data_IF_188344621732
#
_entry.id   IF_188344621732
#
_cell.length_a   1.000
_cell.length_b   1.000
_cell.length_c   1.000
_cell.angle_alpha   90.00
_cell.angle_beta   90.00
_cell.angle_gamma   90.00
#
_symmetry.space_group_name_H-M   'P 1'
#
loop_
_entity.id
_entity.type
_entity.pdbx_description
1 polymer ?
#
# COMPACT_ATOMS: atom_id res chain seq x y z
N UNK A 1 -4.40 -30.75 -26.68
CA UNK A 1 -3.07 -30.13 -27.18
C UNK A 1 -2.38 -30.97 -25.99
N UNK A 2 -0.99 -31.87 -25.81
CA UNK A 2 -0.50 -32.64 -24.72
C UNK A 2 -0.24 -31.18 -24.14
N UNK A 3 0.45 -31.10 -23.01
CA UNK A 3 0.80 -30.01 -22.11
C UNK A 3 1.90 -30.86 -21.78
N UNK A 4 3.56 -30.86 -22.79
CA UNK A 4 4.85 -30.97 -22.55
C UNK A 4 5.34 -29.91 -21.88
N UNK A 5 5.99 -30.27 -20.69
CA UNK A 5 6.78 -29.21 -19.46
C UNK A 5 8.50 -28.95 -20.54
N UNK A 6 8.62 -27.63 -20.93
CA UNK A 6 10.25 -27.61 -21.88
C UNK A 6 11.15 -27.29 -20.56
N UNK A 7 12.32 -27.56 -20.98
CA UNK A 7 13.85 -27.22 -20.55
C UNK A 7 14.29 -26.29 -21.18
N UNK A 8 14.77 -25.09 -20.76
CA UNK A 8 15.54 -23.73 -21.25
C UNK A 8 17.13 -23.43 -20.87
N UNK A 9 17.57 -24.37 -21.06
CA UNK A 9 19.35 -24.08 -20.80
C UNK A 9 19.63 -22.26 -20.37
N UNK A 10 19.53 -21.92 -19.49
CA UNK A 10 20.32 -20.59 -19.27
C UNK A 10 21.73 -20.60 -18.55
N UNK A 11 22.57 -21.67 -18.90
CA UNK A 11 24.28 -21.37 -18.41
C UNK A 11 24.60 -20.08 -19.81
N UNK A 12 25.14 -19.42 -19.05
CA UNK A 12 26.43 -18.05 -19.52
C UNK A 12 25.41 -17.48 -20.00
N UNK A 13 23.99 -17.66 -20.08
CA UNK A 13 22.60 -16.50 -20.54
C UNK A 13 22.44 -15.36 -19.29
N UNK A 14 22.89 -14.11 -19.46
CA UNK A 14 22.66 -12.95 -18.59
C UNK A 14 21.42 -12.70 -18.63
N UNK A 15 21.34 -12.07 -17.01
CA UNK A 15 19.81 -11.51 -16.49
C UNK A 15 19.03 -11.00 -17.93
N UNK A 16 17.70 -11.12 -17.75
CA UNK A 16 17.40 -10.25 -19.03
C UNK A 16 17.29 -8.87 -18.02
N UNK A 17 17.40 -7.63 -19.08
CA UNK A 17 16.83 -6.66 -18.99
C UNK A 17 15.25 -5.83 -18.36
N UNK A 18 15.32 -5.27 -17.42
CA UNK A 18 14.21 -4.97 -16.28
C UNK A 18 12.82 -3.90 -17.71
N UNK A 19 11.68 -3.94 -17.61
CA UNK A 19 11.07 -3.12 -18.58
C UNK A 19 10.76 -2.09 -17.50
N UNK A 20 11.00 -0.33 -17.56
CA UNK A 20 10.83 0.44 -16.69
C UNK A 20 9.27 0.78 -17.47
N UNK A 21 8.52 1.16 -16.88
CA UNK A 21 7.16 1.40 -16.76
C UNK A 21 7.77 3.39 -16.43
N UNK A 22 7.38 3.83 -17.48
CA UNK A 22 7.44 5.54 -17.82
C UNK A 22 6.68 5.96 -16.35
N UNK A 23 6.91 7.22 -16.03
CA UNK A 23 5.99 7.72 -15.11
C UNK A 23 4.78 8.52 -15.32
N UNK A 24 3.81 8.43 -15.29
CA UNK A 24 2.74 8.91 -15.63
C UNK A 24 1.69 9.79 -14.44
N UNK A 25 1.26 10.98 -14.97
CA UNK A 25 0.00 11.07 -14.14
C UNK A 25 -1.25 11.27 -14.80
N UNK A 26 -2.05 11.22 -13.84
CA UNK A 26 -3.63 11.09 -14.09
C UNK A 26 -4.01 12.50 -13.42
N UNK A 27 -4.04 13.84 -14.32
CA UNK A 27 -4.14 15.06 -13.80
C UNK A 27 -5.84 14.45 -12.80
N UNK A 28 -6.38 15.74 -11.96
CA UNK A 28 -7.23 15.83 -11.01
C UNK A 28 -8.72 16.13 -12.46
N UNK A 29 -8.41 16.54 -13.71
CA UNK A 29 -9.52 17.26 -14.45
C UNK A 29 -10.16 15.40 -14.70
N UNK A 30 -9.21 14.53 -15.00
CA UNK A 30 -9.58 13.53 -15.45
C UNK A 30 -10.47 12.77 -14.82
N UNK A 31 -9.95 12.07 -13.08
CA UNK A 31 -10.35 12.02 -11.99
C UNK A 31 -12.00 12.51 -11.98
N UNK A 32 -11.86 13.51 -12.02
CA UNK A 32 -13.57 14.60 -11.47
C UNK A 32 -13.85 14.10 -12.76
N UNK A 33 -13.55 14.12 -14.48
CA UNK A 33 -14.62 13.62 -15.09
C UNK A 33 -15.15 12.24 -15.04
N UNK A 34 -13.84 11.34 -14.69
CA UNK A 34 -14.28 9.59 -13.95
C UNK A 34 -15.34 9.70 -13.14
N UNK A 35 -15.00 10.40 -11.98
CA UNK A 35 -16.08 10.81 -11.01
C UNK A 35 -17.68 10.72 -11.31
N UNK A 36 -17.68 12.13 -12.10
CA UNK A 36 -19.11 12.52 -12.71
C UNK A 36 -19.66 11.23 -13.35
N UNK A 37 -18.72 10.60 -14.47
CA UNK A 37 -19.18 9.50 -15.10
C UNK A 37 -19.36 8.49 -14.73
N UNK A 38 -19.14 8.02 -13.60
CA UNK A 38 -19.68 7.25 -12.90
C UNK A 38 -20.41 7.70 -11.69
N UNK A 39 -21.13 8.33 -11.36
CA UNK A 39 -22.39 8.92 -10.63
C UNK A 39 -23.41 9.41 -12.01
N UNK A 40 -23.21 9.18 -12.78
CA UNK A 40 -24.22 9.11 -14.32
C UNK A 40 -24.79 7.84 -14.39
N UNK A 41 -24.16 6.54 -13.76
CA UNK A 41 -24.39 5.12 -14.02
C UNK A 41 -25.30 4.83 -12.74
N UNK A 42 -26.45 4.41 -13.61
CA UNK A 42 -27.50 3.64 -12.55
C UNK A 42 -26.39 2.28 -11.47
N UNK A 43 -27.69 2.35 -10.20
CA UNK A 43 -26.77 1.67 -9.17
C UNK A 43 -26.83 0.39 -9.82
N UNK A 44 -25.31 -0.50 -9.82
CA UNK A 44 -24.78 -2.00 -10.68
C UNK A 44 -25.48 -2.86 -9.08
N UNK A 45 -25.84 -4.00 -9.50
CA UNK A 45 -26.45 -4.80 -8.69
C UNK A 45 -25.67 -5.05 -7.33
N UNK A 46 -24.34 -5.18 -7.74
CA UNK A 46 -23.39 -5.39 -6.12
C UNK A 46 -22.99 -3.87 -5.79
N UNK A 47 -23.87 -3.04 -5.87
CA UNK A 47 -23.50 -1.56 -5.07
C UNK A 47 -22.13 -0.64 -5.92
N UNK A 48 -21.58 -1.19 -6.67
CA UNK A 48 -20.22 -0.64 -7.10
C UNK A 48 -19.94 0.03 -8.22
N UNK A 49 -19.86 0.93 -8.10
CA UNK A 49 -19.15 1.82 -9.37
C UNK A 49 -17.65 2.46 -8.98
N UNK A 50 -16.58 1.68 -9.92
CA UNK A 50 -15.32 2.18 -9.65
C UNK A 50 -15.30 1.77 -11.29
N UNK A 51 -13.45 2.95 -11.29
CA UNK A 51 -12.83 2.85 -12.59
C UNK A 51 -11.42 2.85 -11.90
N UNK A 52 -10.90 1.73 -12.61
CA UNK A 52 -9.36 1.25 -12.26
C UNK A 52 -8.72 2.32 -13.83
N UNK A 53 -7.65 2.71 -12.86
CA UNK A 53 -6.66 3.03 -13.21
C UNK A 53 -5.60 2.43 -13.96
N UNK A 54 -5.54 1.90 -15.58
CA UNK A 54 -4.80 1.24 -15.98
C UNK A 54 -3.39 2.00 -17.14
N UNK A 55 -2.21 1.96 -16.41
CA UNK A 55 -1.34 2.51 -16.98
C UNK A 55 -1.04 2.07 -18.19
N UNK A 56 -0.83 2.76 -19.38
CA UNK A 56 -0.36 2.44 -20.82
C UNK A 56 0.84 1.44 -20.97
N UNK A 57 1.79 0.69 -20.22
CA UNK A 57 2.36 -0.44 -20.18
C UNK A 57 1.97 -1.84 -19.62
N UNK A 58 0.82 -1.44 -18.86
CA UNK A 58 -0.13 -2.45 -18.84
C UNK A 58 -0.08 -3.93 -19.50
N UNK A 59 0.15 -4.90 -19.24
CA UNK A 59 0.01 -6.01 -20.04
C UNK A 59 -0.59 -7.44 -19.17
N UNK A 60 -0.63 -7.14 -18.20
CA UNK A 60 -1.51 -8.39 -17.08
C UNK A 60 -2.66 -8.25 -17.78
N UNK A 61 -3.28 -9.43 -17.32
CA UNK A 61 -5.27 -10.16 -16.94
C UNK A 61 -5.75 -9.05 -16.77
N UNK A 62 -5.44 -8.05 -15.17
CA UNK A 62 -5.96 -7.04 -15.14
C UNK A 62 -5.82 -5.52 -14.91
N UNK A 63 -6.12 -4.78 -14.76
CA UNK A 63 -6.27 -3.03 -14.63
C UNK A 63 -4.79 -2.96 -13.46
N UNK A 64 -3.93 -1.98 -13.76
CA UNK A 64 -2.96 -2.27 -12.85
C UNK A 64 -2.20 -0.55 -12.88
N UNK A 65 -1.72 0.35 -12.06
CA UNK A 65 -1.20 1.37 -12.03
C UNK A 65 0.07 1.11 -12.11
N UNK A 66 0.65 0.37 -11.17
CA UNK A 66 2.20 -0.10 -11.25
C UNK A 66 2.19 -1.72 -11.69
N UNK A 67 3.11 -2.08 -11.57
CA UNK A 67 3.20 -4.04 -11.68
C UNK A 67 3.12 -4.19 -10.05
N UNK A 68 1.88 -5.14 -10.23
CA UNK A 68 1.71 -5.49 -9.36
C UNK A 68 -0.09 -4.98 -8.26
N UNK A 69 -0.06 -3.47 -8.72
CA UNK A 69 -0.40 -2.23 -8.09
C UNK A 69 -1.93 -1.70 -8.79
N UNK A 70 -3.29 -2.17 -8.40
CA UNK A 70 -4.23 -1.50 -8.64
C UNK A 70 -4.38 0.14 -7.87
N UNK A 71 -5.26 0.97 -9.10
CA UNK A 71 -5.56 1.69 -8.49
C UNK A 71 -7.17 2.24 -8.64
N UNK A 72 -8.09 1.95 -7.72
CA UNK A 72 -9.11 2.39 -8.18
C UNK A 72 -10.35 3.66 -7.44
N UNK A 73 -10.58 4.33 -8.59
CA UNK A 73 -11.36 5.38 -8.22
C UNK A 73 -13.19 4.91 -7.68
N UNK A 74 -13.87 4.89 -7.25
CA UNK A 74 -14.67 4.77 -6.40
C UNK A 74 -15.96 5.48 -6.13
N UNK A 75 -17.22 5.06 -6.28
CA UNK A 75 -18.19 6.44 -6.12
C UNK A 75 -19.42 5.86 -5.54
N UNK A 76 -19.91 6.49 -4.54
CA UNK A 76 -21.66 5.92 -3.76
C UNK A 76 -21.84 7.22 -4.03
N UNK A 77 -23.08 7.59 -4.18
CA UNK A 77 -24.10 8.34 -4.00
C UNK A 77 -25.20 8.53 -2.76
N UNK A 78 -25.47 9.55 -2.40
CA UNK A 78 -26.28 9.37 -1.29
C UNK A 78 -27.28 8.43 -1.02
N UNK A 79 -26.98 8.02 0.43
CA UNK A 79 -28.55 6.89 0.80
C UNK A 79 -27.58 5.13 0.12
N UNK A 80 -26.38 5.17 -1.02
CA UNK A 80 -26.61 4.16 -1.53
C UNK A 80 -25.77 3.67 -0.63
N UNK A 81 -25.32 2.02 -0.66
CA UNK A 81 -24.36 1.02 -0.17
C UNK A 81 -23.77 0.10 -1.54
N UNK A 82 -22.42 -0.16 -0.99
CA UNK A 82 -22.12 -1.54 -1.91
C UNK A 82 -22.77 -2.97 -1.02
N UNK A 83 -22.70 -4.02 -1.92
CA UNK A 83 -22.70 -5.16 -1.09
C UNK A 83 -21.67 -5.82 -0.60
N UNK A 84 -21.17 -6.76 0.24
CA UNK A 84 -20.58 -6.99 0.86
C UNK A 84 -19.58 -7.82 -0.48
N UNK A 85 -18.39 -8.04 -0.24
CA UNK A 85 -17.06 -8.56 -0.74
C UNK A 85 -16.03 -8.65 0.43
N UNK A 86 -15.31 -9.69 0.01
CA UNK A 86 -14.64 -10.52 0.74
C UNK A 86 -13.17 -10.81 -0.07
N UNK A 87 -12.24 -10.68 -0.03
CA UNK A 87 -10.64 -10.62 -1.09
C UNK A 87 -9.66 -11.10 -0.05
N UNK A 88 -9.18 -12.06 -0.99
CA UNK A 88 -7.15 -12.47 -0.15
C UNK A 88 -6.69 -11.07 -0.50
N UNK A 89 -6.76 -10.18 -0.91
CA UNK A 89 -6.14 -9.21 -1.90
C UNK A 89 -6.02 -8.37 -0.30
N UNK A 90 -5.01 -7.95 0.05
CA UNK A 90 -5.25 -6.27 0.91
C UNK A 90 -5.32 -5.25 0.37
N UNK A 91 -6.16 -4.15 0.98
CA UNK A 91 -6.00 -2.37 0.62
C UNK A 91 -5.79 -1.73 1.62
N UNK A 92 -5.34 -0.62 1.01
CA UNK A 92 -5.18 0.70 1.84
C UNK A 92 -5.82 1.59 0.67
N UNK A 93 -6.85 2.66 1.06
CA UNK A 93 -8.19 3.15 0.70
C UNK A 93 -7.86 5.00 1.18
N UNK A 94 -8.11 5.45 0.85
CA UNK A 94 -8.05 7.46 1.33
C UNK A 94 -9.87 7.61 0.77
N UNK A 95 -10.80 8.50 1.44
CA UNK A 95 -11.82 8.97 0.79
C UNK A 95 -10.78 10.35 0.11
N UNK A 96 -11.82 11.02 -1.06
CA UNK A 96 -11.05 11.81 -1.49
C UNK A 96 -12.17 12.97 -1.58
N UNK A 97 -13.63 12.75 -1.64
CA UNK A 97 -14.68 13.01 -1.72
C UNK A 97 -15.95 12.98 -0.68
N UNK A 98 -16.42 14.45 -0.15
CA UNK A 98 -17.60 13.29 0.37
C UNK A 98 -17.16 12.65 2.08
N UNK A 99 -18.31 11.86 2.43
CA UNK A 99 -18.39 11.00 3.92
C UNK A 99 -18.96 9.76 3.46
N UNK A 100 -18.80 8.92 4.65
CA UNK A 100 -19.31 7.49 4.38
C UNK A 100 -19.11 6.77 5.82
N UNK A 101 -19.99 5.85 5.89
CA UNK A 101 -19.42 4.77 6.72
C UNK A 101 -19.02 3.33 6.26
N UNK A 102 -17.70 3.23 6.96
CA UNK A 102 -17.28 2.04 6.49
C UNK A 102 -17.29 1.00 7.58
N UNK A 103 -17.74 -0.34 7.03
CA UNK A 103 -17.70 -1.79 8.07
C UNK A 103 -16.53 -2.62 7.10
N UNK A 104 -15.49 -3.21 7.90
CA UNK A 104 -15.03 -4.57 7.95
C UNK A 104 -15.12 -5.31 8.49
N UNK A 105 -15.12 -6.52 8.53
CA UNK A 105 -15.41 -8.04 9.78
C UNK A 105 -16.12 -6.92 10.65
N UNK A 106 -15.39 -7.06 11.99
CA UNK A 106 -16.08 -6.73 13.54
C UNK A 106 -16.01 -4.97 13.09
N UNK A 107 -15.23 -4.49 12.65
CA UNK A 107 -15.11 -3.11 12.74
C UNK A 107 -15.86 -1.95 12.03
N UNK A 108 -16.33 -1.14 12.51
CA UNK A 108 -17.31 -0.05 12.05
C UNK A 108 -16.88 1.60 12.49
N UNK A 109 -16.57 2.15 11.46
CA UNK A 109 -16.03 3.68 11.56
C UNK A 109 -16.56 4.73 10.33
N UNK A 110 -17.21 5.47 10.81
CA UNK A 110 -17.19 7.24 9.67
C UNK A 110 -16.06 7.83 9.15
N UNK A 111 -15.94 8.10 7.71
CA UNK A 111 -14.83 8.78 7.03
C UNK A 111 -15.02 9.66 6.51
N UNK A 112 -14.05 10.40 6.30
CA UNK A 112 -14.48 11.84 5.51
C UNK A 112 -13.11 12.17 4.70
N UNK A 113 -13.45 13.39 4.09
CA UNK A 113 -12.13 13.27 2.87
C UNK A 113 -10.84 13.62 3.76
N UNK A 114 -10.02 13.04 3.39
CA UNK A 114 -8.28 12.49 3.50
C UNK A 114 -8.48 11.61 4.86
N UNK A 115 -9.69 11.04 5.06
CA UNK A 115 -9.19 10.14 6.00
C UNK A 115 -8.88 8.60 5.08
N UNK A 116 -7.57 8.19 6.19
CA UNK A 116 -7.06 7.06 5.22
C UNK A 116 -7.71 5.24 6.32
N UNK A 117 -7.47 4.10 5.81
CA UNK A 117 -7.36 3.23 6.50
C UNK A 117 -6.92 1.61 5.44
N UNK A 118 -6.52 0.79 6.35
CA UNK A 118 -5.94 -0.31 5.89
C UNK A 118 -7.56 -0.98 5.77
N UNK A 119 -7.61 -2.31 4.82
CA UNK A 119 -8.53 -3.51 4.70
C UNK A 119 -7.63 -4.42 4.65
N UNK A 120 -7.75 -5.37 5.79
CA UNK A 120 -7.15 -6.36 5.71
C UNK A 120 -7.95 -8.06 5.21
N UNK A 121 -6.83 -8.48 4.74
CA UNK A 121 -7.07 -9.66 3.77
C UNK A 121 -8.21 -10.56 4.34
N UNK A 122 -9.27 -11.09 3.35
CA UNK A 122 -10.23 -11.99 4.31
C UNK A 122 -11.07 -11.44 5.01
N UNK A 123 -11.15 -10.58 5.34
CA UNK A 123 -12.15 -9.51 6.05
C UNK A 123 -13.49 -8.92 5.08
N UNK A 124 -14.62 -8.76 5.37
CA UNK A 124 -15.55 -8.38 4.46
C UNK A 124 -15.62 -6.92 4.26
N UNK A 125 -16.11 -6.34 4.06
CA UNK A 125 -16.10 -5.05 3.51
C UNK A 125 -17.56 -4.37 2.67
N UNK A 126 -18.11 -3.62 3.38
CA UNK A 126 -19.59 -3.06 3.22
C UNK A 126 -18.84 -1.34 3.16
N UNK A 127 -19.56 -0.45 2.30
CA UNK A 127 -19.55 1.42 1.92
C UNK A 127 -20.61 1.25 2.21
N UNK A 128 -21.30 2.29 2.30
CA UNK A 128 -22.53 3.47 2.85
C UNK A 128 -21.84 4.95 2.97
N UNK A 129 -22.64 5.50 1.40
CA UNK A 129 -22.47 6.77 1.83
C UNK A 129 -23.94 7.73 3.00
N UNK A 130 -23.58 8.02 3.78
CA UNK A 130 -23.96 8.61 5.08
C UNK A 130 -24.18 10.05 4.67
N UNK A 131 -23.82 10.83 3.78
CA UNK A 131 -23.68 12.21 3.15
C UNK A 131 -24.73 12.81 2.68
N UNK A 132 -24.47 13.73 2.31
CA UNK A 132 -25.49 14.57 0.69
C UNK A 132 -24.60 14.52 -0.63
N UNK A 133 -23.35 14.71 -0.24
CA UNK A 133 -22.97 14.69 -1.39
C UNK A 133 -21.77 13.11 -2.05
N UNK A 134 -21.29 13.37 -3.31
CA UNK A 134 -20.45 12.18 -3.48
C UNK A 134 -19.83 11.83 -2.46
N UNK A 135 -19.94 10.05 -2.12
CA UNK A 135 -18.64 9.66 -1.56
C UNK A 135 -17.52 8.86 -2.57
N UNK A 136 -16.59 9.67 -2.67
CA UNK A 136 -15.76 8.89 -3.49
C UNK A 136 -14.06 8.78 -2.90
N UNK A 137 -14.00 7.80 -3.34
CA UNK A 137 -12.78 6.77 -2.62
C UNK A 137 -11.65 6.35 -3.51
N UNK A 138 -10.91 6.91 -2.86
CA UNK A 138 -9.31 5.90 -3.59
C UNK A 138 -8.75 4.73 -3.01
N UNK A 139 -8.47 3.58 -3.77
CA UNK A 139 -8.57 2.27 -3.51
C UNK A 139 -7.12 1.66 -3.76
N UNK A 140 -6.34 0.92 -3.33
CA UNK A 140 -5.57 0.57 -3.74
C UNK A 140 -5.02 -0.86 -3.44
N UNK A 141 -4.65 -1.66 -4.19
CA UNK A 141 -4.39 -3.21 -3.77
C UNK A 141 -3.67 -3.97 -4.29
N UNK A 142 -3.39 -5.12 -4.11
CA UNK A 142 -1.98 -5.53 -4.34
C UNK A 142 -3.01 -6.79 -5.41
N UNK A 143 -4.10 -7.20 -5.95
CA UNK A 143 -4.81 -7.73 -6.78
C UNK A 143 -4.31 -8.12 -7.63
N UNK A 144 -3.61 -7.35 -8.54
CA UNK A 144 -3.46 -7.72 -9.53
C UNK A 144 -1.51 -8.75 -9.37
N UNK A 145 -0.79 -8.42 -8.44
CA UNK A 145 -0.28 -9.56 -8.10
C UNK A 145 -0.33 -10.93 -7.99
N UNK A 146 -1.69 -10.57 -7.15
CA UNK A 146 -2.00 -12.47 -6.66
C UNK A 146 -2.86 -12.77 -8.07
N UNK A 147 -3.11 -12.26 -8.88
CA UNK A 147 -4.36 -12.57 -10.30
C UNK A 147 -3.09 -12.99 -11.29
N UNK A 148 -1.70 -12.57 -11.48
CA UNK A 148 -0.10 -13.02 -11.56
C UNK A 148 0.02 -14.19 -11.34
N UNK A 149 -0.25 -14.55 -10.05
CA UNK A 149 0.27 -15.55 -9.39
C UNK A 149 -1.14 -17.11 -9.25
N UNK A 150 -2.45 -16.25 -10.07
CA UNK A 150 -3.58 -17.13 -10.54
C UNK A 150 -3.98 -17.66 -8.64
N UNK A 151 -4.26 -16.79 -7.96
CA UNK A 151 -4.63 -17.04 -6.32
C UNK A 151 -5.33 -16.06 -6.41
N UNK A 152 -5.85 -15.24 -6.49
CA UNK A 152 -6.40 -13.80 -6.22
C UNK A 152 -7.79 -14.62 -6.02
N UNK A 153 -8.39 -14.71 -4.76
CA UNK A 153 -9.74 -15.06 -4.09
C UNK A 153 -10.92 -13.74 -4.26
N UNK A 154 -11.86 -13.94 -4.81
CA UNK A 154 -12.57 -12.73 -4.39
C UNK A 154 -14.57 -13.63 -3.89
N UNK A 155 -14.75 -13.44 -2.96
CA UNK A 155 -16.37 -13.49 -2.64
C UNK A 155 -17.29 -12.50 -2.57
N UNK A 156 -18.33 -12.41 -3.41
CA UNK A 156 -19.06 -11.63 -3.25
C UNK A 156 -19.98 -12.27 -2.91
N UNK A 157 -20.38 -12.79 -2.26
CA UNK A 157 -21.31 -13.05 -0.99
C UNK A 157 -20.50 -13.43 0.24
N UNK A 158 -20.07 -12.76 0.68
CA UNK A 158 -19.32 -13.23 2.32
C UNK A 158 -20.33 -13.44 3.11
N UNK A 159 -20.26 -13.92 4.38
CA UNK A 159 -20.66 -14.06 5.28
C UNK A 159 -20.15 -12.62 6.22
N UNK A 160 -21.12 -12.08 6.51
CA UNK A 160 -20.79 -10.06 7.51
C UNK A 160 -20.77 -11.04 8.99
N UNK A 161 -21.18 -12.28 9.08
CA UNK A 161 -20.97 -12.47 10.19
C UNK A 161 -19.15 -13.40 10.80
N UNK A 162 -18.84 -11.99 11.85
CA UNK A 162 -17.11 -12.05 12.25
C UNK A 162 -16.77 -14.03 11.97
N UNK A 163 -15.87 -13.67 11.72
CA UNK A 163 -15.22 -15.26 11.66
C UNK A 163 -15.27 -16.40 13.19
N UNK A 164 -15.93 -17.23 13.17
CA UNK A 164 -16.52 -18.39 13.80
C UNK A 164 -15.08 -18.49 14.67
N UNK A 165 -15.15 -18.04 16.08
CA UNK A 165 -13.60 -18.19 16.79
C UNK A 165 -13.71 -20.07 16.51
N UNK A 166 -11.66 -19.75 16.14
CA UNK A 166 -11.96 -21.17 16.46
C UNK A 166 -12.31 -21.83 17.62
N UNK A 167 -12.25 -23.22 18.04
CA UNK A 167 -12.79 -23.58 19.25
C UNK A 167 -11.61 -23.12 20.34
N UNK A 168 -12.16 -22.32 21.29
CA UNK A 168 -11.14 -22.30 22.81
C UNK A 168 -11.79 -23.18 23.36
N UNK A 169 -10.91 -24.21 23.41
CA UNK A 169 -10.90 -25.61 24.42
C UNK A 169 -11.94 -25.15 25.72
N UNK A 170 -12.83 -26.10 26.07
CA UNK A 170 -13.65 -25.27 27.29
C UNK A 170 -12.49 -25.25 28.60
N UNK A 171 -12.62 -24.54 29.40
CA UNK A 171 -12.03 -24.10 30.55
C UNK A 171 -12.08 -25.16 31.87
N UNK A 172 -11.50 -26.50 31.60
CA UNK A 172 -11.21 -27.33 32.71
C UNK A 172 -10.31 -28.44 31.90
N UNK A 173 -9.59 -28.69 30.67
CA UNK A 173 -8.87 -29.16 30.51
C UNK A 173 -7.45 -28.21 30.14
N UNK A 174 -5.87 -29.22 30.66
CA UNK A 174 -4.69 -28.62 30.29
C UNK A 174 -4.77 -28.26 28.69
N UNK A 175 -4.06 -26.95 28.41
CA UNK A 175 -4.57 -27.12 26.79
C UNK A 175 -3.75 -28.06 26.03
N UNK A 176 -4.03 -28.48 24.86
CA UNK A 176 -3.46 -29.15 24.08
C UNK A 176 -2.30 -28.57 24.05
N UNK A 177 -1.21 -29.09 23.99
CA UNK A 177 0.02 -28.32 23.71
C UNK A 177 -0.10 -27.90 21.87
N UNK A 178 0.12 -27.17 21.32
CA UNK A 178 -0.19 -26.58 19.95
C UNK A 178 0.22 -27.35 19.14
N UNK A 179 0.22 -28.04 17.61
CA UNK A 179 0.20 -29.48 17.20
C UNK A 179 2.30 -29.10 16.92
N UNK A 180 2.03 -27.68 16.58
CA UNK A 180 3.49 -26.91 16.70
C UNK A 180 4.31 -27.32 18.01
N UNK A 181 3.78 -27.32 18.97
CA UNK A 181 4.48 -27.38 20.26
C UNK A 181 5.45 -28.71 20.40
N UNK A 182 4.53 -29.52 20.07
CA UNK A 182 4.93 -31.00 19.68
C UNK A 182 5.98 -31.78 18.96
N UNK A 183 5.80 -30.45 17.38
CA UNK A 183 7.09 -30.82 16.74
C UNK A 183 7.82 -29.92 16.96
N UNK A 184 9.16 -31.16 17.44
CA UNK A 184 10.23 -30.63 17.89
C UNK A 184 11.05 -30.08 16.33
N UNK A 185 11.87 -29.18 16.08
CA UNK A 185 12.88 -28.73 15.38
C UNK A 185 14.34 -29.69 15.17
N UNK A 186 14.38 -30.22 13.76
CA UNK A 186 15.68 -30.92 13.85
C UNK A 186 16.91 -29.88 13.43
N UNK A 187 17.65 -29.15 14.55
CA UNK A 187 19.06 -28.73 13.78
C UNK A 187 19.79 -29.40 12.81
N UNK A 188 20.44 -28.74 11.58
CA UNK A 188 20.80 -28.54 10.60
C UNK A 188 22.48 -28.24 10.71
N UNK A 189 23.31 -28.59 11.22
CA UNK A 189 24.70 -27.60 11.35
C UNK A 189 24.87 -26.92 12.20
N UNK A 190 26.07 -25.91 11.91
CA UNK A 190 26.10 -24.62 13.14
C UNK A 190 25.53 -23.51 12.97
N UNK A 191 25.01 -23.24 11.81
CA UNK A 191 24.68 -21.96 11.39
C UNK A 191 23.36 -21.81 11.34
N UNK A 192 22.30 -22.46 12.18
CA UNK A 192 20.74 -22.40 12.35
C UNK A 192 19.91 -22.94 11.72
N UNK A 193 20.33 -23.58 10.55
CA UNK A 193 19.48 -24.09 9.41
C UNK A 193 18.71 -25.07 10.69
N UNK A 194 17.33 -25.55 9.90
CA UNK A 194 16.87 -26.53 10.98
C UNK A 194 15.78 -27.05 9.90
N UNK A 195 14.92 -28.54 10.37
CA UNK A 195 14.16 -29.29 9.70
C UNK A 195 13.11 -29.04 10.48
N UNK A 196 11.75 -28.50 10.21
CA UNK A 196 10.12 -28.51 11.24
C UNK A 196 9.67 -29.30 10.43
N UNK A 197 8.57 -30.03 11.45
CA UNK A 197 7.17 -30.94 10.66
C UNK A 197 6.22 -29.76 10.09
N UNK A 198 5.23 -30.54 9.75
CA UNK A 198 4.21 -29.64 8.86
C UNK A 198 3.59 -28.91 9.86
N UNK A 199 3.28 -29.42 11.07
CA UNK A 199 2.82 -28.99 11.83
C UNK A 199 3.24 -27.29 12.06
N UNK A 200 4.64 -27.08 11.68
CA UNK A 200 5.06 -25.51 11.71
C UNK A 200 4.43 -24.83 10.69
N UNK A 201 3.91 -25.18 9.47
CA UNK A 201 3.02 -24.46 8.26
C UNK A 201 1.59 -24.35 9.00
N UNK A 202 0.84 -25.78 9.19
CA UNK A 202 -0.68 -25.64 9.73
C UNK A 202 -0.74 -24.95 10.54
N UNK A 203 -0.18 -25.09 12.21
CA UNK A 203 -0.62 -24.35 13.23
C UNK A 203 0.72 -23.51 13.40
N UNK A 204 0.60 -22.50 12.57
CA UNK A 204 1.34 -21.06 12.76
C UNK A 204 1.54 -19.92 13.89
N UNK A 205 2.26 -19.40 14.13
CA UNK A 205 2.15 -18.11 14.83
C UNK A 205 0.99 -17.24 14.52
N UNK A 206 -0.28 -16.90 14.51
CA UNK A 206 -0.84 -15.94 14.28
C UNK A 206 -0.36 -14.45 14.54
N UNK A 207 -0.56 -13.63 13.67
CA UNK A 207 -0.55 -11.80 13.97
C UNK A 207 -1.60 -11.30 13.53
N UNK A 208 -2.52 -10.66 14.57
CA UNK A 208 -3.59 -10.28 14.21
C UNK A 208 -3.96 -8.93 13.57
N UNK A 209 -4.33 -9.17 12.49
CA UNK A 209 -4.05 -7.51 11.61
C UNK A 209 -5.76 -7.99 11.85
N UNK A 210 -5.85 -6.15 11.72
CA UNK A 210 -7.61 -5.30 12.18
C UNK A 210 -7.40 -4.10 10.87
N UNK A 211 -8.67 -3.86 11.05
CA UNK A 211 -8.93 -2.94 9.94
C UNK A 211 -8.51 -1.55 11.20
N UNK A 212 -7.39 -0.57 10.47
CA UNK A 212 -6.90 0.65 11.72
C UNK A 212 -7.00 2.20 10.18
N UNK A 213 -7.99 2.74 10.94
CA UNK A 213 -8.62 4.15 10.65
C UNK A 213 -7.23 5.19 10.96
N UNK A 214 -6.68 6.34 10.25
CA UNK A 214 -6.25 7.43 10.61
C UNK A 214 -6.82 8.69 9.78
N UNK A 215 -7.66 8.72 10.69
CA UNK A 215 -8.56 10.12 10.65
C UNK A 215 -7.69 11.65 10.34
N UNK A 216 -8.54 12.12 9.32
CA UNK A 216 -7.77 13.40 8.94
C UNK A 216 -7.66 14.81 9.94
N UNK A 217 -8.62 14.42 10.96
CA UNK A 217 -8.73 15.51 11.79
C UNK A 217 -7.41 15.63 12.56
N UNK A 218 -7.00 14.20 13.37
CA UNK A 218 -5.95 13.77 13.88
C UNK A 218 -4.57 13.63 13.37
N UNK A 219 -4.28 13.45 11.89
CA UNK A 219 -3.27 13.13 11.43
C UNK A 219 -2.56 14.58 11.18
N UNK A 220 -3.30 15.68 10.43
CA UNK A 220 -3.45 16.71 9.96
C UNK A 220 -2.68 17.62 10.87
N UNK A 221 -3.06 18.05 12.09
CA UNK A 221 -2.18 18.78 13.05
C UNK A 221 -0.74 18.47 12.75
N UNK A 222 -0.01 17.02 13.15
CA UNK A 222 1.19 17.01 13.30
C UNK A 222 2.09 17.14 12.10
N UNK A 223 1.30 16.98 10.89
CA UNK A 223 2.12 17.40 9.63
C UNK A 223 2.87 18.48 9.64
N UNK A 224 2.43 19.64 10.28
CA UNK A 224 2.75 21.05 10.82
C UNK A 224 4.19 20.63 11.08
N UNK A 225 4.49 19.55 12.01
CA UNK A 225 5.99 19.36 12.63
C UNK A 225 7.04 19.14 11.42
N UNK A 226 6.59 18.39 10.50
CA UNK A 226 7.44 17.91 9.23
C UNK A 226 7.33 19.33 8.31
N UNK A 227 6.79 19.73 7.98
CA UNK A 227 6.24 21.14 7.38
C UNK A 227 7.43 21.93 7.69
N UNK A 228 7.29 22.52 9.10
CA UNK A 228 8.66 23.16 9.58
C UNK A 228 10.05 23.05 9.99
N UNK A 229 10.43 21.65 9.40
CA UNK A 229 11.33 20.97 9.46
C UNK A 229 12.44 21.93 8.63
N UNK A 230 13.83 22.31 8.98
CA UNK A 230 14.88 22.80 8.18
C UNK A 230 15.28 21.78 6.72
N UNK A 231 15.16 23.20 5.48
CA UNK A 231 15.32 22.58 4.42
C UNK A 231 16.64 21.87 4.58
N UNK A 232 17.57 21.44 5.29
CA UNK A 232 19.04 21.13 5.14
C UNK A 232 19.05 19.87 6.13
N UNK A 233 17.40 19.52 6.24
CA UNK A 233 16.91 17.85 7.05
C UNK A 233 17.48 16.92 5.62
N UNK A 234 18.04 15.74 5.82
CA UNK A 234 18.46 14.80 5.15
C UNK A 234 17.17 13.66 5.24
N UNK A 235 16.43 13.53 5.84
CA UNK A 235 15.59 12.88 5.93
C UNK A 235 14.16 13.09 5.20
N UNK A 236 13.18 12.67 5.12
CA UNK A 236 11.60 12.85 4.61
C UNK A 236 10.74 13.26 5.29
N UNK A 237 9.89 14.57 4.73
CA UNK A 237 9.12 15.25 5.03
C UNK A 237 7.78 14.60 5.69
N UNK A 238 7.22 13.46 6.24
CA UNK A 238 6.40 12.71 6.28
C UNK A 238 6.14 11.51 7.69
N UNK A 239 5.21 11.42 7.80
CA UNK A 239 4.82 10.59 8.48
C UNK A 239 4.30 9.30 8.20
N UNK A 240 4.54 7.90 8.48
CA UNK A 240 4.29 6.52 8.39
C UNK A 240 2.77 6.55 8.74
N UNK A 241 1.41 6.19 7.97
CA UNK A 241 0.61 5.51 8.79
C UNK A 241 0.88 4.12 9.46
N UNK A 242 1.32 3.98 10.56
CA UNK A 242 1.73 2.34 10.96
C UNK A 242 0.74 1.61 11.42
N UNK A 243 1.24 0.13 11.11
CA UNK A 243 -0.52 -0.81 11.39
C UNK A 243 0.94 -2.00 12.05
N UNK A 244 0.70 -1.81 13.85
CA UNK A 244 1.52 -2.63 14.08
C UNK A 244 1.61 -4.48 13.76
N UNK A 245 0.48 -4.96 13.07
CA UNK A 245 0.68 -6.62 12.07
C UNK A 245 1.89 -6.37 11.50
N UNK A 246 2.20 -5.26 11.12
CA UNK A 246 3.53 -5.06 10.07
C UNK A 246 5.05 -5.58 10.36
N UNK A 247 4.69 -5.34 12.13
CA UNK A 247 5.96 -5.45 12.45
C UNK A 247 7.32 -4.85 11.90
N UNK A 248 8.27 -5.14 12.11
CA UNK A 248 9.92 -5.02 10.84
C UNK A 248 9.78 -4.29 9.98
N UNK A 249 8.42 -4.30 9.07
CA UNK A 249 8.04 -4.00 7.59
C UNK A 249 7.87 -2.84 7.36
N UNK A 250 7.22 -1.85 8.67
CA UNK A 250 6.87 -1.07 8.82
C UNK A 250 5.58 -0.31 8.16
N UNK A 251 4.18 -0.96 7.74
CA UNK A 251 3.85 -1.27 6.34
C UNK A 251 2.28 -0.35 7.65
N UNK A 252 1.74 -0.08 6.77
CA UNK A 252 -0.12 0.11 6.60
C UNK A 252 -0.67 -1.17 6.37
N UNK A 253 -0.45 -1.51 5.38
CA UNK A 253 -1.23 -3.20 5.21
C UNK A 253 0.52 -4.06 5.39
N UNK A 254 0.13 -5.47 5.06
CA UNK A 254 1.37 -6.63 4.97
C UNK A 254 2.16 -6.05 3.43
N UNK A 255 1.05 -5.14 2.21
CA UNK A 255 1.55 -5.42 1.24
C UNK A 255 2.21 -3.85 0.72
N UNK A 256 1.42 -3.31 1.73
CA UNK A 256 1.63 -1.40 1.34
C UNK A 256 2.08 -0.28 2.87
N UNK A 257 3.09 0.12 2.21
CA UNK A 257 3.45 1.55 3.35
C UNK A 257 2.97 2.59 2.55
N UNK A 258 1.58 3.00 3.43
CA UNK A 258 1.53 4.60 3.25
C UNK A 258 1.75 5.70 4.36
N UNK A 259 2.41 6.69 3.42
CA UNK A 259 2.79 8.47 4.31
C UNK A 259 1.84 9.29 3.77
N UNK A 260 2.05 10.34 4.39
CA UNK A 260 1.54 11.27 4.34
C UNK A 260 2.84 12.78 4.42
N UNK A 261 3.12 12.76 3.44
CA UNK A 261 4.49 13.19 3.25
C UNK A 261 3.87 15.59 3.28
N UNK A 262 4.55 16.48 3.42
CA UNK A 262 3.97 17.82 3.70
C UNK A 262 5.01 18.41 3.60
N UNK A 263 5.53 18.99 2.31
CA UNK A 263 6.87 19.58 2.26
C UNK A 263 6.88 21.14 2.01
N UNK A 264 8.00 21.60 2.82
CA UNK A 264 7.65 23.41 2.50
C UNK A 264 8.14 24.06 1.40
N UNK A 265 7.66 25.36 1.13
CA UNK A 265 7.90 26.24 -0.15
C UNK A 265 9.82 25.19 -0.92
N UNK A 266 10.21 25.24 -2.38
CA UNK A 266 11.34 25.42 -2.37
C UNK A 266 12.44 24.28 -1.91
N UNK A 267 11.85 23.03 -1.07
CA UNK A 267 12.41 21.98 -0.85
C UNK A 267 12.36 20.99 -2.39
N UNK A 268 13.44 20.65 -2.33
CA UNK A 268 14.18 19.46 -3.35
C UNK A 268 14.80 18.23 -2.70
N UNK A 269 14.17 17.08 -2.98
CA UNK A 269 14.78 16.05 -2.50
C UNK A 269 15.95 15.85 -3.33
N UNK A 270 16.68 14.81 -2.86
CA UNK A 270 17.57 14.24 -3.32
C UNK A 270 17.65 12.99 -3.93
N UNK A 271 17.85 12.92 -5.05
CA UNK A 271 17.26 11.21 -6.17
C UNK A 271 18.50 10.30 -5.64
N UNK A 272 17.54 9.45 -5.58
CA UNK A 272 17.39 8.54 -4.80
C UNK A 272 16.84 7.13 -5.24
N UNK A 273 16.67 5.83 -5.48
CA UNK A 273 16.12 4.59 -5.57
C UNK A 273 16.00 3.74 -5.10
N UNK A 274 14.72 2.75 -5.00
CA UNK A 274 14.50 1.98 -4.15
C UNK A 274 13.54 0.70 -5.35
N UNK A 275 13.56 -0.42 -5.43
CA UNK A 275 13.16 -1.70 -5.77
C UNK A 275 11.46 -1.36 -5.70
N UNK A 276 10.94 -0.81 -4.37
CA UNK A 276 9.72 -0.41 -4.63
C UNK A 276 9.29 0.03 -5.20
N UNK A 277 7.78 0.04 -5.92
CA UNK A 277 6.96 1.02 -6.73
C UNK A 277 6.20 2.02 -5.80
N UNK A 278 6.17 3.04 -6.39
CA UNK A 278 5.45 4.38 -5.24
C UNK A 278 4.50 5.38 -6.12
N UNK A 279 3.34 5.15 -5.62
CA UNK A 279 2.31 5.86 -5.91
C UNK A 279 2.26 7.35 -5.28
N UNK A 280 1.53 8.40 -5.97
CA UNK A 280 1.09 9.78 -4.71
C UNK A 280 0.24 10.13 -5.59
N UNK A 281 -0.76 10.14 -4.29
CA UNK A 281 -1.96 11.50 -4.60
C UNK A 281 -1.97 12.31 -4.16
N UNK A 282 -1.76 13.74 -4.51
CA UNK A 282 -1.44 15.13 -4.50
C UNK A 282 -2.55 15.77 -3.29
N UNK A 283 -2.60 15.90 -2.13
CA UNK A 283 -3.62 16.15 -1.35
C UNK A 283 -4.04 17.44 -1.46
N UNK A 284 -2.80 18.41 -1.65
CA UNK A 284 -2.51 19.67 -1.68
C UNK A 284 -1.03 20.53 -2.35
N UNK A 285 -1.45 21.78 -2.63
CA UNK A 285 -0.24 22.71 -3.38
C UNK A 285 0.00 21.37 -4.73
N UNK A 286 1.50 21.90 -5.65
CA UNK A 286 1.98 21.84 -6.10
C UNK A 286 3.04 21.64 -6.61
N UNK A 287 4.14 21.00 -7.54
CA UNK A 287 5.41 20.42 -7.39
C UNK A 287 6.11 20.11 -8.73
N UNK A 288 6.50 19.30 -8.81
CA UNK A 288 7.69 18.14 -9.93
C UNK A 288 8.50 17.40 -9.37
N UNK A 289 8.16 16.16 -9.99
CA UNK A 289 9.27 15.17 -9.43
C UNK A 289 10.26 14.94 -11.04
N UNK A 290 11.32 14.52 -10.71
CA UNK A 290 12.56 13.80 -11.73
C UNK A 290 12.60 12.33 -11.64
N UNK A 291 12.27 11.90 -12.77
CA UNK A 291 12.01 10.28 -12.80
C UNK A 291 12.77 9.55 -14.29
N UNK A 292 13.65 8.90 -14.08
CA UNK A 292 15.11 8.97 -14.57
C UNK A 292 15.27 9.66 -15.83
N UNK A 293 15.30 11.13 -15.38
CA UNK A 293 15.76 12.28 -16.07
C UNK A 293 14.39 12.79 -16.83
N UNK A 294 13.38 12.27 -16.02
CA UNK A 294 12.41 12.86 -17.15
C UNK A 294 11.96 14.29 -15.80
N UNK A 295 10.94 15.29 -16.86
CA UNK A 295 10.60 16.13 -15.66
C UNK A 295 8.81 16.17 -15.50
N UNK A 296 7.95 15.62 -14.47
CA UNK A 296 7.33 15.39 -14.71
C UNK A 296 6.23 16.59 -13.50
N UNK A 297 5.47 17.28 -13.85
CA UNK A 297 4.76 18.53 -13.40
C UNK A 297 3.74 17.85 -12.75
N UNK A 298 2.78 17.99 -11.56
CA UNK A 298 1.98 17.67 -11.22
C UNK A 298 1.36 18.32 -10.06
N UNK A 299 -0.24 18.74 -9.70
CA UNK A 299 -0.80 19.68 -8.90
C UNK A 299 -2.15 18.83 -7.96
N UNK A 300 -2.94 19.54 -7.13
CA UNK A 300 -3.86 19.23 -5.96
C UNK A 300 -4.46 18.55 -7.06
N UNK A 301 -4.94 17.19 -6.34
CA UNK A 301 -5.65 16.13 -6.79
C UNK A 301 -5.38 15.31 -8.08
N UNK A 302 -4.16 15.75 -8.32
CA UNK A 302 -3.39 14.88 -9.78
C UNK A 302 -2.95 12.84 -8.94
N UNK A 303 -3.02 12.16 -9.41
CA UNK A 303 -2.43 10.47 -9.04
C UNK A 303 -1.03 10.24 -9.71
N UNK A 304 -0.26 10.48 -9.22
CA UNK A 304 1.14 10.80 -9.71
C UNK A 304 1.46 9.19 -9.78
N UNK A 305 2.44 8.56 -10.75
CA UNK A 305 3.38 7.56 -10.65
C UNK A 305 4.61 7.58 -10.73
N UNK A 306 4.93 7.60 -9.21
CA UNK A 306 5.74 9.13 -9.31
C UNK A 306 7.61 8.34 -8.93
N UNK A 307 7.45 6.86 -8.43
CA UNK A 307 8.66 6.17 -8.87
C UNK A 307 8.06 4.15 -9.42
N UNK A 308 8.74 4.51 -10.22
CA UNK A 308 8.68 3.27 -11.34
C UNK A 308 9.94 2.57 -10.79
N UNK A 309 9.29 1.35 -9.93
CA UNK A 309 10.72 0.37 -9.40
C UNK A 309 11.87 0.74 -9.83
N UNK A 310 12.98 0.65 -8.86
CA UNK A 310 14.23 1.02 -9.40
C UNK A 310 14.76 2.35 -10.24
N UNK A 311 13.85 2.73 -10.35
CA UNK A 311 14.04 4.01 -11.37
C UNK A 311 14.66 5.38 -9.92
N UNK A 312 15.46 6.19 -10.91
CA UNK A 312 16.37 7.61 -9.67
C UNK A 312 14.89 8.10 -10.06
N UNK A 313 14.52 8.90 -8.92
CA UNK A 313 13.88 10.14 -8.56
C UNK A 313 13.80 10.53 -7.55
N UNK A 314 13.09 12.06 -7.86
CA UNK A 314 13.18 13.02 -6.68
C UNK A 314 11.84 13.96 -6.50
N UNK A 315 11.59 14.66 -5.52
CA UNK A 315 10.52 15.59 -5.41
C UNK A 315 11.13 17.11 -5.32
N UNK A 316 10.49 18.10 -5.90
CA UNK A 316 10.59 19.33 -5.78
C UNK A 316 9.22 20.40 -5.56
N UNK A 317 9.29 20.27 -4.06
CA UNK A 317 8.16 21.69 -4.05
C UNK A 317 8.15 22.67 -4.80
N UNK A 318 6.86 23.44 -4.95
CA UNK A 318 6.97 25.24 -5.55
C UNK A 318 6.32 26.06 -4.29
N UNK A 319 6.37 27.22 -4.43
CA UNK A 319 5.47 28.15 -3.72
C UNK A 319 4.98 28.27 -2.36
N UNK A 320 4.20 27.20 -2.40
CA UNK A 320 3.48 26.76 -0.73
C UNK A 320 3.94 25.91 -0.25
N UNK A 321 4.13 24.90 -1.35
CA UNK A 321 5.00 23.07 -0.78
C UNK A 321 3.55 22.62 -1.63
N UNK A 322 3.69 21.15 -0.88
CA UNK A 322 2.82 20.02 -1.06
C UNK A 322 3.29 19.46 -0.39
N UNK A 323 1.47 18.77 -0.46
CA UNK A 323 1.34 17.46 0.88
C UNK A 323 0.88 16.26 -0.47
N UNK A 324 1.48 15.46 -0.19
CA UNK A 324 0.67 14.30 -0.55
C UNK A 324 0.24 12.65 0.55
N UNK A 325 -0.53 12.07 -0.55
CA UNK A 325 -0.11 10.59 0.19
C UNK A 325 0.48 10.01 -0.70
N UNK A 326 1.72 8.83 0.24
CA UNK A 326 2.33 7.85 -0.88
C UNK A 326 2.10 6.66 -0.76
N UNK A 327 1.72 5.54 -1.64
CA UNK A 327 1.63 4.55 -1.15
C UNK A 327 3.14 3.82 -1.79
N UNK A 328 3.63 3.19 -0.87
CA UNK A 328 4.47 2.12 -1.83
C UNK A 328 4.66 0.25 -1.20
N UNK A 329 4.87 -0.09 -2.16
CA UNK A 329 4.92 -2.18 -1.75
C UNK A 329 6.28 -2.65 -1.29
N UNK A 330 6.82 -1.46 -0.67
CA UNK A 330 8.20 -2.14 0.10
C UNK A 330 7.86 -2.81 1.27
N UNK A 331 6.91 -2.98 1.83
CA UNK A 331 6.84 -4.06 2.84
C UNK A 331 6.88 -5.60 2.49
N UNK A 332 5.94 -5.53 1.55
CA UNK A 332 6.20 -6.86 0.57
C UNK A 332 7.89 -7.24 -0.19
N UNK A 333 8.50 -6.25 -0.07
CA UNK A 333 9.76 -6.35 -0.61
C UNK A 333 10.90 -6.65 0.47
N UNK A 334 10.30 -6.62 1.56
CA UNK A 334 11.30 -6.82 2.95
C UNK A 334 10.64 -7.83 3.42
N UNK A 335 9.64 -8.74 3.31
CA UNK A 335 9.55 -9.70 3.26
C UNK A 335 10.17 -10.73 2.65
N UNK A 336 10.66 -10.64 1.55
CA UNK A 336 11.00 -11.41 0.20
C UNK A 336 12.52 -10.56 0.03
N UNK A 337 13.04 -10.20 1.24
CA UNK A 337 14.59 -9.91 0.95
C UNK A 337 15.09 -9.19 -0.47
N UNK A 338 13.97 -8.43 -0.74
CA UNK A 338 14.00 -7.83 -2.58
C UNK A 338 14.74 -6.39 -2.54
N UNK A 339 14.03 -5.46 -0.86
CA UNK A 339 13.91 -4.25 -0.78
C UNK A 339 15.70 -4.06 -0.95
N UNK A 340 16.06 -3.59 -2.18
CA UNK A 340 17.49 -2.65 -2.43
C UNK A 340 17.00 -0.99 -2.28
N UNK A 341 17.81 -0.14 -1.92
CA UNK A 341 17.78 0.70 -1.51
C UNK A 341 19.18 1.80 -1.42
N UNK A 342 19.20 2.82 -2.78
CA UNK A 342 19.96 3.80 -2.58
C UNK A 342 19.60 5.51 -2.21
N UNK A 343 19.67 5.91 -0.95
CA UNK A 343 19.13 7.17 -0.46
C UNK A 343 19.98 8.23 -1.43
N UNK A 344 21.09 8.41 -1.93
CA UNK A 344 21.58 8.93 -2.49
C UNK A 344 22.27 7.94 -3.61
N UNK A 345 22.72 8.79 -5.27
CA UNK A 345 23.37 8.02 -5.69
C UNK A 345 24.73 8.08 -5.35
N UNK A 346 25.50 8.86 -4.48
CA UNK A 346 26.72 8.38 -4.04
C UNK A 346 26.93 7.24 -3.21
N UNK A 347 26.29 6.89 -2.27
CA UNK A 347 26.26 6.26 -1.66
C UNK A 347 25.98 4.43 -2.08
N UNK A 348 26.63 3.30 -1.65
CA UNK A 348 26.67 1.83 -2.01
C UNK A 348 24.73 2.00 -2.22
N UNK A 349 23.97 0.63 -2.70
CA UNK A 349 23.09 0.27 -2.57
C UNK A 349 22.75 -0.95 -1.63
N UNK A 350 22.36 -0.46 -0.49
CA UNK A 350 21.75 -1.60 0.97
C UNK A 350 20.50 -2.40 0.62
N UNK A 351 20.48 -3.65 0.94
CA UNK A 351 19.45 -4.76 1.20
C UNK A 351 18.83 -3.65 2.66
N UNK A 352 18.07 -2.76 2.51
CA UNK A 352 16.84 -2.51 3.55
C UNK A 352 16.56 -3.44 4.32
N UNK A 353 16.25 -3.78 5.58
CA UNK A 353 15.37 -4.44 6.36
C UNK A 353 16.15 -5.60 6.63
N UNK A 354 17.43 -5.91 6.04
CA UNK A 354 18.50 -7.12 6.53
C UNK A 354 20.17 -6.31 6.38
N UNK A 355 20.09 -5.41 5.88
CA UNK A 355 21.77 -4.63 6.20
C UNK A 355 20.72 -3.09 7.11
N UNK A 356 21.84 -2.77 8.12
CA UNK A 356 21.36 -1.33 8.62
C UNK A 356 20.70 -0.40 7.81
N UNK A 357 20.47 0.44 8.11
CA UNK A 357 19.50 1.54 7.28
C UNK A 357 20.18 2.97 7.65
N UNK A 358 19.82 3.71 6.88
CA UNK A 358 20.79 5.36 6.62
C UNK A 358 19.87 6.14 7.68
N UNK A 359 20.51 7.01 8.28
CA UNK A 359 20.78 7.76 9.59
C UNK A 359 20.49 9.34 8.81
N UNK A 360 19.20 10.35 9.25
CA UNK A 360 19.32 11.12 9.12
C UNK A 360 19.71 12.06 9.82
N UNK A 361 19.75 13.63 9.78
CA UNK A 361 20.11 14.61 10.19
C UNK A 361 19.17 14.96 11.92
N UNK A 362 18.59 14.31 11.62
CA UNK A 362 17.68 14.82 12.61
C UNK A 362 18.26 14.89 14.09
N UNK A 363 19.03 14.67 14.83
CA UNK A 363 19.14 14.90 15.50
C UNK A 363 19.99 16.09 15.98
N UNK A 364 20.33 16.73 15.09
CA UNK A 364 20.82 17.90 15.39
C UNK A 364 19.69 19.00 15.00
N UNK A 365 18.64 18.48 14.93
CA UNK A 365 17.54 19.35 15.08
C UNK A 365 16.61 19.44 16.52
N UNK A 366 16.88 18.22 16.61
CA UNK A 366 15.93 17.91 18.37
C UNK A 366 16.53 18.07 19.60
N UNK A 367 16.43 18.82 20.21
CA UNK A 367 16.80 19.21 21.50
C UNK A 367 16.70 18.15 22.56
N UNK A 368 17.71 17.66 23.00
CA UNK A 368 17.69 16.36 23.76
C UNK A 368 17.12 16.74 25.19
N UNK A 369 15.90 16.30 25.48
CA UNK A 369 15.14 16.32 26.31
C UNK A 369 16.02 15.99 27.68
#
# INVERSE_FOLDING_TARGET
MEKQVGLVNISGVAARPQTFWPTVVLSKAAIDAEIENLASIDRPANGRRASAVNHPMNTGPVPAYAPGIDVHIQVLKPGEHTEPVMRNSSLVEMCIGGMGQVQIGASRFSVEKFDTWNVPSMEPQIYRNSGRDLFVRLSYSNAPLLEQLQVHYVDENPSIVASVPMPVDAAGSTPPRSARDAAKPIPIGGDGAQLLGYEWLVDIDTVKSKALLWPWKDVQPYLETVYTRDIGYTGRHLYVLYNPATERRIGTSHSFFATIAKLPPGKVDRPHRHTSAAINYIMWGHGKSVVNGEKVQWQEGDLHFSAPGWSVHNHASREQGFMALTVQDHPLHIAMESLLWQETLKEPIVKLGSNEGIQTNLGSYIKVA
#
